data_IF_359266261575
#
_entry.id   IF_359266261575
#
_cell.length_a   1.000
_cell.length_b   1.000
_cell.length_c   1.000
_cell.angle_alpha   90.00
_cell.angle_beta   90.00
_cell.angle_gamma   90.00
#
_symmetry.space_group_name_H-M   'P 1'
#
loop_
_entity.id
_entity.type
_entity.pdbx_description
1 polymer ?
#
# COMPACT_ATOMS: atom_id res chain seq x y z
N UNK A 1 -30.84 -4.96 -56.05
CA UNK A 1 -29.68 -5.54 -55.55
C UNK A 1 -29.41 -5.05 -54.43
N UNK A 2 -29.89 -6.20 -53.14
CA UNK A 2 -29.84 -6.00 -52.03
C UNK A 2 -28.39 -6.86 -51.74
N UNK A 3 -27.31 -5.66 -51.19
CA UNK A 3 -26.16 -6.03 -50.69
C UNK A 3 -25.76 -7.05 -49.25
N UNK A 4 -25.13 -7.99 -49.59
CA UNK A 4 -24.82 -9.21 -48.53
C UNK A 4 -25.05 -8.25 -46.64
N UNK A 5 -25.84 -8.81 -45.74
CA UNK A 5 -25.46 -8.35 -44.62
C UNK A 5 -23.91 -7.99 -44.36
N UNK A 6 -23.50 -7.23 -43.72
CA UNK A 6 -21.77 -6.73 -42.93
C UNK A 6 -22.13 -7.39 -41.97
N UNK A 7 -20.97 -8.78 -42.12
CA UNK A 7 -20.60 -9.78 -40.64
C UNK A 7 -20.38 -9.15 -39.74
N UNK A 8 -21.44 -8.76 -38.68
CA UNK A 8 -21.01 -8.68 -37.37
C UNK A 8 -20.09 -9.25 -36.90
N UNK A 9 -18.97 -8.38 -36.59
CA UNK A 9 -17.84 -9.32 -35.56
C UNK A 9 -18.16 -10.29 -34.72
N UNK A 10 -19.17 -10.62 -34.37
CA UNK A 10 -19.30 -11.57 -33.07
C UNK A 10 -17.57 -11.41 -32.28
N UNK A 11 -17.52 -10.17 -31.34
CA UNK A 11 -16.44 -10.43 -30.50
C UNK A 11 -16.63 -11.50 -29.82
N UNK A 12 -15.99 -13.08 -29.77
CA UNK A 12 -15.99 -13.75 -29.15
C UNK A 12 -15.45 -13.49 -27.99
N UNK A 13 -16.36 -13.62 -26.53
CA UNK A 13 -16.02 -12.87 -25.29
C UNK A 13 -14.76 -13.95 -25.13
N UNK A 14 -13.13 -13.18 -25.12
CA UNK A 14 -11.89 -14.33 -25.55
C UNK A 14 -12.03 -15.07 -23.97
N UNK A 15 -12.63 -16.25 -23.76
CA UNK A 15 -12.32 -17.28 -22.69
C UNK A 15 -11.01 -16.97 -22.13
N UNK A 16 -10.35 -16.70 -20.64
CA UNK A 16 -9.36 -16.78 -20.13
C UNK A 16 -8.75 -17.95 -20.44
N UNK A 17 -7.44 -18.17 -20.81
CA UNK A 17 -6.75 -19.42 -20.49
C UNK A 17 -6.55 -19.92 -18.96
N UNK A 18 -6.56 -21.28 -19.27
CA UNK A 18 -6.91 -21.92 -17.72
C UNK A 18 -5.80 -20.66 -16.75
N UNK A 19 -4.18 -20.69 -17.19
CA UNK A 19 -3.13 -20.44 -15.71
C UNK A 19 -3.45 -19.07 -15.96
N UNK A 20 -4.42 -18.05 -16.70
CA UNK A 20 -4.45 -16.57 -16.31
C UNK A 20 -5.85 -16.87 -15.43
N UNK A 21 -6.98 -17.92 -15.01
CA UNK A 21 -7.90 -17.74 -14.19
C UNK A 21 -7.05 -18.74 -13.00
N UNK A 22 -6.31 -19.55 -12.56
CA UNK A 22 -5.63 -20.07 -11.80
C UNK A 22 -4.80 -18.88 -10.91
N UNK A 23 -3.98 -17.82 -11.75
CA UNK A 23 -3.38 -17.19 -11.33
C UNK A 23 -3.88 -16.12 -10.41
N UNK A 24 -5.35 -15.59 -11.25
CA UNK A 24 -6.16 -14.36 -11.12
C UNK A 24 -6.62 -14.88 -9.38
N UNK A 25 -7.27 -16.40 -9.02
CA UNK A 25 -7.89 -16.49 -8.37
C UNK A 25 -7.04 -16.43 -6.83
N UNK A 26 -5.83 -17.23 -6.95
CA UNK A 26 -4.63 -17.02 -5.95
C UNK A 26 -4.20 -15.73 -5.86
N UNK A 27 -4.36 -14.50 -6.68
CA UNK A 27 -3.12 -13.18 -6.73
C UNK A 27 -4.92 -12.49 -5.91
N UNK A 28 -6.11 -12.77 -6.44
CA UNK A 28 -7.08 -12.26 -5.98
C UNK A 28 -7.34 -12.52 -4.35
N UNK A 29 -7.68 -14.03 -3.80
CA UNK A 29 -7.25 -14.19 -2.52
C UNK A 29 -6.01 -13.70 -1.65
N UNK A 30 -5.21 -13.88 -2.29
CA UNK A 30 -4.05 -13.21 -1.95
C UNK A 30 -3.81 -11.66 -1.16
N UNK A 31 -4.72 -11.20 -1.96
CA UNK A 31 -4.74 -9.33 -1.75
C UNK A 31 -5.23 -9.16 -1.35
N UNK A 32 -6.87 -9.94 -0.90
CA UNK A 32 -7.83 -9.73 -0.39
C UNK A 32 -7.40 -9.64 1.30
N UNK A 33 -7.05 -11.15 1.60
CA UNK A 33 -6.08 -11.61 2.56
C UNK A 33 -5.74 -10.34 3.00
N UNK A 34 -4.42 -9.99 2.26
CA UNK A 34 -2.91 -9.03 3.15
C UNK A 34 -3.99 -7.58 3.27
N UNK A 35 -5.47 -6.96 2.20
CA UNK A 35 -6.12 -5.67 2.37
C UNK A 35 -6.70 -6.12 3.78
N UNK A 36 -7.56 -7.02 4.22
CA UNK A 36 -7.88 -7.51 5.49
C UNK A 36 -7.26 -7.10 6.46
N UNK A 37 -5.85 -7.92 6.64
CA UNK A 37 -4.97 -7.48 7.53
C UNK A 37 -4.07 -6.52 7.73
N UNK A 38 -4.04 -5.55 6.84
CA UNK A 38 -3.00 -4.34 6.83
C UNK A 38 -3.41 -3.34 7.39
N UNK A 39 -5.00 -3.33 8.02
CA UNK A 39 -5.39 -1.99 8.46
C UNK A 39 -5.80 -0.94 7.95
N UNK A 40 -5.46 -1.27 5.99
CA UNK A 40 -5.30 0.17 5.47
C UNK A 40 -6.88 0.03 5.12
N UNK A 41 -7.98 -1.20 5.67
CA UNK A 41 -9.89 -0.91 5.36
C UNK A 41 -9.61 0.20 6.29
N UNK A 42 -9.95 0.49 7.58
CA UNK A 42 -9.76 1.35 8.52
C UNK A 42 -9.52 2.60 8.11
N UNK A 43 -8.54 2.97 7.55
CA UNK A 43 -7.89 4.20 6.76
C UNK A 43 -9.00 4.60 5.70
N UNK A 44 -9.64 3.85 5.01
CA UNK A 44 -10.61 4.29 4.03
C UNK A 44 -11.91 3.92 4.16
N UNK A 45 -12.32 3.32 5.79
CA UNK A 45 -13.55 3.95 6.32
C UNK A 45 -13.91 4.68 7.32
N UNK A 46 -12.60 5.31 7.29
CA UNK A 46 -12.95 6.58 8.63
C UNK A 46 -14.13 6.99 8.48
N UNK A 47 -14.51 7.62 7.48
CA UNK A 47 -15.48 8.60 7.42
C UNK A 47 -16.88 8.15 7.72
N UNK A 48 -16.84 6.50 7.75
CA UNK A 48 -18.25 5.54 8.77
C UNK A 48 -17.59 5.16 9.97
N UNK A 49 -17.40 5.76 10.99
CA UNK A 49 -17.36 5.22 12.29
C UNK A 49 -18.37 4.41 12.87
N UNK A 50 -19.80 4.19 12.48
CA UNK A 50 -20.46 3.15 12.70
C UNK A 50 -20.07 2.05 12.10
N UNK A 51 -20.08 1.81 10.67
CA UNK A 51 -19.39 0.67 9.92
C UNK A 51 -18.26 0.57 10.82
N UNK A 52 -17.03 0.84 10.97
CA UNK A 52 -15.94 0.68 11.82
C UNK A 52 -16.08 -0.05 12.85
N UNK A 53 -17.14 0.42 14.13
CA UNK A 53 -16.81 -0.29 15.04
C UNK A 53 -17.87 -1.44 15.14
N UNK A 54 -19.32 -1.50 14.49
CA UNK A 54 -19.87 -2.08 14.46
C UNK A 54 -20.01 -3.51 13.11
N UNK A 55 -19.76 -3.01 12.07
CA UNK A 55 -20.19 -3.78 11.22
C UNK A 55 -18.75 -4.40 10.33
N UNK A 56 -17.92 -3.86 10.35
CA UNK A 56 -16.86 -4.00 9.73
C UNK A 56 -15.89 -5.50 10.49
N UNK A 57 -15.68 -4.81 11.92
CA UNK A 57 -14.81 -5.99 12.58
C UNK A 57 -15.01 -7.80 12.63
N UNK A 58 -16.78 -7.67 12.30
CA UNK A 58 -17.00 -9.25 12.63
C UNK A 58 -16.76 -9.87 10.97
N UNK A 59 -17.15 -9.52 9.98
CA UNK A 59 -16.94 -10.08 8.76
C UNK A 59 -14.84 -10.34 8.86
N UNK A 60 -14.45 -8.98 8.76
CA UNK A 60 -13.00 -9.04 9.21
C UNK A 60 -12.07 -10.32 9.86
N UNK A 61 -12.63 -10.43 10.89
CA UNK A 61 -12.42 -11.43 11.87
C UNK A 61 -12.82 -13.15 10.80
N UNK A 62 -13.84 -13.27 11.04
CA UNK A 62 -14.33 -14.47 10.47
C UNK A 62 -13.42 -14.73 8.80
N UNK A 63 -12.86 -13.79 8.02
CA UNK A 63 -12.61 -13.69 7.01
C UNK A 63 -10.99 -13.90 7.08
N UNK A 64 -10.14 -13.38 8.25
CA UNK A 64 -8.76 -13.48 8.77
C UNK A 64 -8.45 -14.77 9.42
N UNK A 65 -9.68 -15.43 10.06
CA UNK A 65 -9.53 -16.37 11.33
C UNK A 65 -8.38 -17.30 10.51
N UNK A 66 -9.00 -17.95 9.44
CA UNK A 66 -8.10 -19.40 8.63
C UNK A 66 -6.10 -19.10 8.62
N UNK A 67 -6.50 -17.47 8.05
CA UNK A 67 -5.10 -17.13 8.35
C UNK A 67 -4.46 -16.96 9.65
N UNK A 68 -4.88 -16.74 10.91
CA UNK A 68 -4.63 -16.41 11.89
C UNK A 68 -4.59 -17.77 13.24
N UNK A 69 -5.12 -18.78 12.44
CA UNK A 69 -5.53 -19.69 13.08
C UNK A 69 -3.81 -20.68 12.52
N UNK A 70 -4.01 -20.68 11.29
CA UNK A 70 -2.88 -21.17 10.55
C UNK A 70 -1.75 -20.66 10.96
N UNK A 71 -1.61 -19.33 11.55
CA UNK A 71 -0.13 -18.75 11.99
C UNK A 71 0.41 -19.14 13.17
N UNK A 72 -0.93 -19.34 14.17
CA UNK A 72 -0.38 -19.96 15.27
C UNK A 72 -0.49 -21.12 15.40
N UNK A 73 -0.94 -21.96 14.79
CA UNK A 73 -0.46 -23.79 14.40
C UNK A 73 0.95 -23.42 14.18
N UNK A 74 1.57 -23.17 13.01
CA UNK A 74 2.66 -22.88 12.52
C UNK A 74 3.57 -22.44 13.74
N UNK A 75 3.66 -21.19 14.32
CA UNK A 75 4.12 -20.54 15.43
C UNK A 75 4.30 -21.81 16.11
N UNK A 76 3.42 -22.48 17.19
CA UNK A 76 4.17 -23.18 18.09
C UNK A 76 4.38 -24.49 17.83
N UNK A 77 3.94 -25.31 17.10
CA UNK A 77 4.42 -26.77 16.14
C UNK A 77 5.08 -26.90 14.92
N UNK A 78 5.60 -25.86 14.36
CA UNK A 78 6.89 -25.81 13.47
C UNK A 78 7.57 -24.98 13.92
N UNK A 79 7.24 -23.88 14.00
CA UNK A 79 8.90 -22.69 14.86
C UNK A 79 9.01 -22.59 15.67
N UNK A 80 8.05 -23.93 17.26
CA UNK A 80 8.46 -24.07 17.98
C UNK A 80 8.55 -22.25 19.00
N UNK A 81 7.86 -21.60 18.47
CA UNK A 81 7.80 -20.24 19.02
C UNK A 81 7.15 -20.45 20.54
N UNK A 82 7.46 -20.01 21.45
CA UNK A 82 7.07 -20.09 22.74
C UNK A 82 7.32 -18.17 23.82
N UNK A 83 6.28 -18.15 24.46
CA UNK A 83 6.65 -17.10 25.40
C UNK A 83 5.90 -16.00 24.35
N UNK A 84 6.23 -14.61 24.93
CA UNK A 84 5.54 -13.15 24.23
C UNK A 84 5.41 -13.37 22.93
N UNK A 85 6.93 -13.72 22.23
CA UNK A 85 7.03 -14.48 20.80
C UNK A 85 6.39 -14.79 19.65
N UNK A 86 5.44 -15.85 20.28
CA UNK A 86 4.49 -16.19 20.15
C UNK A 86 2.60 -16.01 19.60
N UNK A 87 2.47 -14.88 20.94
CA UNK A 87 1.42 -14.00 20.86
C UNK A 87 1.30 -12.79 19.55
N UNK A 88 0.45 -12.14 19.41
CA UNK A 88 0.12 -11.24 18.92
C UNK A 88 -0.01 -10.28 20.10
N UNK A 89 1.29 -8.67 20.17
CA UNK A 89 1.61 -8.16 20.63
C UNK A 89 1.75 -6.95 20.55
N UNK A 90 1.41 -5.78 20.62
CA UNK A 90 2.32 -4.22 20.04
C UNK A 90 3.47 -4.07 20.41
N UNK A 91 3.99 -4.14 19.19
CA UNK A 91 5.87 -4.21 19.34
C UNK A 91 6.52 -2.83 18.49
N UNK A 92 5.61 -1.82 18.09
CA UNK A 92 5.67 -1.02 17.05
C UNK A 92 6.89 -1.69 15.49
N UNK A 93 6.48 -2.91 15.78
CA UNK A 93 7.89 -3.72 14.67
C UNK A 93 6.68 -4.21 13.70
N UNK A 94 6.75 -3.90 12.20
CA UNK A 94 5.85 -4.77 11.55
C UNK A 94 6.70 -6.36 10.90
N UNK A 95 7.96 -6.68 11.53
CA UNK A 95 8.79 -7.82 10.78
C UNK A 95 8.89 -8.53 12.18
N UNK A 96 8.36 -8.55 13.14
CA UNK A 96 7.56 -9.49 14.46
C UNK A 96 8.04 -11.67 13.38
N UNK A 97 8.55 -12.43 13.89
CA UNK A 97 8.34 -13.78 13.60
C UNK A 97 7.55 -14.30 13.07
N UNK A 98 6.49 -13.76 14.14
CA UNK A 98 4.46 -14.09 14.16
C UNK A 98 4.39 -13.41 12.78
N UNK A 99 5.24 -12.44 12.64
CA UNK A 99 4.19 -11.29 11.68
C UNK A 99 5.12 -12.20 10.01
N UNK A 100 5.67 -12.94 10.15
CA UNK A 100 6.59 -13.50 9.08
C UNK A 100 5.91 -14.80 8.42
N UNK A 101 5.93 -15.58 9.46
CA UNK A 101 4.71 -17.18 9.93
C UNK A 101 3.73 -16.45 9.58
N UNK A 102 3.02 -15.37 9.40
CA UNK A 102 1.06 -14.79 9.05
C UNK A 102 1.68 -14.67 7.98
N UNK A 103 2.52 -13.96 7.29
CA UNK A 103 2.61 -13.61 5.84
C UNK A 103 2.63 -15.53 4.79
N UNK A 104 3.59 -16.37 5.10
CA UNK A 104 3.38 -17.58 4.87
C UNK A 104 2.57 -18.40 5.02
N UNK A 105 1.54 -17.89 6.09
CA UNK A 105 0.18 -18.26 6.00
C UNK A 105 -0.80 -18.38 5.12
N UNK A 106 -0.78 -16.66 5.30
CA UNK A 106 -1.51 -16.31 4.29
C UNK A 106 -1.34 -16.66 2.50
N UNK A 107 -0.05 -16.45 2.49
CA UNK A 107 0.34 -17.38 0.87
C UNK A 107 -0.52 -18.94 0.79
N UNK A 108 0.12 -19.92 1.92
CA UNK A 108 -1.01 -20.87 1.97
C UNK A 108 -2.31 -21.19 2.07
N UNK A 109 -3.09 -20.47 2.98
CA UNK A 109 -4.13 -20.40 2.78
C UNK A 109 -4.64 -19.71 1.50
N UNK A 110 -4.33 -18.99 1.01
CA UNK A 110 -4.59 -18.45 -0.20
C UNK A 110 -4.25 -19.54 -1.48
N UNK A 111 -3.58 -20.08 -1.25
CA UNK A 111 -3.10 -20.91 -2.45
C UNK A 111 -4.06 -22.31 -2.64
N UNK A 112 -4.64 -22.52 -0.87
CA UNK A 112 -4.76 -23.87 -0.39
C UNK A 112 -6.96 -22.97 -1.22
N UNK A 113 -7.14 -21.86 -1.07
CA UNK A 113 -8.23 -21.18 -1.12
C UNK A 113 -8.46 -21.52 -2.93
N UNK A 114 -7.16 -20.75 -3.56
CA UNK A 114 -7.36 -21.26 -5.11
C UNK A 114 -7.77 -22.49 -5.83
N UNK A 115 -6.91 -23.97 -5.12
CA UNK A 115 -7.46 -24.80 -5.18
C UNK A 115 -8.85 -25.24 -5.39
N UNK A 116 -9.36 -24.74 -4.17
CA UNK A 116 -10.79 -24.75 -3.64
C UNK A 116 -11.84 -24.41 -5.03
N UNK A 117 -11.24 -23.23 -5.21
CA UNK A 117 -12.19 -22.29 -5.88
C UNK A 117 -11.81 -23.35 -7.65
N UNK A 118 -10.88 -23.61 -7.91
CA UNK A 118 -10.71 -24.12 -9.22
C UNK A 118 -11.35 -24.94 -9.31
N UNK A 119 -12.15 -26.18 -8.32
CA UNK A 119 -12.79 -27.10 -8.37
C UNK A 119 -13.66 -26.70 -8.40
N UNK A 120 -14.41 -25.96 -7.40
CA UNK A 120 -15.56 -25.47 -7.10
C UNK A 120 -16.08 -24.83 -9.01
N UNK A 121 -15.24 -24.11 -9.19
CA UNK A 121 -15.53 -23.30 -10.15
C UNK A 121 -15.52 -24.29 -11.83
N UNK A 122 -14.79 -25.23 -11.94
CA UNK A 122 -14.80 -26.53 -12.73
C UNK A 122 -15.51 -27.13 -12.48
N UNK A 123 -16.65 -27.87 -11.15
CA UNK A 123 -17.52 -28.92 -11.34
C UNK A 123 -19.36 -27.86 -11.37
N UNK A 124 -19.10 -26.76 -10.91
CA UNK A 124 -20.34 -26.38 -11.52
C UNK A 124 -20.57 -25.29 -12.56
N UNK A 125 -19.60 -25.42 -13.28
CA UNK A 125 -19.74 -24.79 -15.33
C UNK A 125 -19.60 -22.81 -14.90
N UNK A 126 -19.21 -22.39 -14.35
CA UNK A 126 -19.21 -21.26 -14.11
C UNK A 126 -18.47 -20.61 -14.79
N UNK A 127 -19.47 -19.22 -15.56
CA UNK A 127 -18.40 -18.48 -16.55
C UNK A 127 -17.39 -17.99 -16.31
N UNK A 128 -16.09 -18.82 -16.81
CA UNK A 128 -14.38 -18.55 -16.94
C UNK A 128 -14.07 -17.18 -16.95
N UNK A 129 -14.78 -15.79 -16.72
CA UNK A 129 -13.99 -13.99 -17.42
C UNK A 129 -14.32 -13.71 -15.95
N UNK A 130 -13.06 -13.14 -15.18
CA UNK A 130 -12.94 -12.48 -14.36
C UNK A 130 -12.59 -11.02 -14.66
N UNK A 131 -13.18 -10.66 -15.47
CA UNK A 131 -12.43 -9.13 -15.89
C UNK A 131 -13.65 -8.02 -15.31
N UNK A 132 -14.45 -8.13 -14.63
CA UNK A 132 -15.06 -7.29 -13.78
C UNK A 132 -14.30 -7.23 -12.39
N UNK A 133 -14.42 -8.51 -11.77
CA UNK A 133 -13.53 -8.84 -10.35
C UNK A 133 -12.33 -8.28 -10.21
N UNK A 134 -11.42 -8.38 -11.86
CA UNK A 134 -10.19 -7.96 -11.59
C UNK A 134 -9.97 -6.86 -11.71
N UNK A 135 -11.06 -5.60 -12.53
CA UNK A 135 -11.44 -4.46 -12.48
C UNK A 135 -11.57 -3.82 -10.66
N UNK A 136 -12.68 -4.94 -10.10
CA UNK A 136 -12.51 -4.12 -8.89
C UNK A 136 -11.67 -4.34 -7.71
N UNK A 137 -10.96 -5.12 -7.99
CA UNK A 137 -9.66 -5.77 -7.10
C UNK A 137 -8.38 -4.70 -7.48
N UNK A 138 -8.13 -4.55 -8.86
CA UNK A 138 -7.36 -3.03 -9.38
C UNK A 138 -7.64 -2.33 -8.69
N UNK A 139 -8.66 -1.71 -8.75
CA UNK A 139 -9.50 -0.43 -7.81
C UNK A 139 -8.99 -0.37 -6.21
N UNK A 140 -9.39 -1.63 -5.89
CA UNK A 140 -9.35 -1.75 -4.12
C UNK A 140 -7.46 -1.65 -3.74
N UNK A 141 -6.97 -2.09 -4.94
CA UNK A 141 -5.77 -2.54 -4.17
C UNK A 141 -5.00 -0.83 -4.71
N UNK A 142 -5.34 0.12 -5.78
CA UNK A 142 -5.01 1.27 -6.25
C UNK A 142 -5.45 2.15 -4.85
N UNK A 143 -6.57 1.84 -4.38
CA UNK A 143 -6.92 2.86 -3.31
C UNK A 143 -6.24 2.82 -1.48
N UNK A 144 -6.24 1.64 -2.07
CA UNK A 144 -5.28 0.94 -0.78
C UNK A 144 -3.13 1.69 -0.67
N UNK A 145 -3.24 1.41 -1.87
CA UNK A 145 -1.59 1.77 -1.79
C UNK A 145 -1.53 3.11 -1.95
N UNK A 146 -2.35 3.97 -2.56
CA UNK A 146 -2.85 5.46 -2.51
C UNK A 146 -2.82 6.07 -0.99
N UNK A 147 -3.51 5.16 -0.15
CA UNK A 147 -4.00 5.56 1.44
C UNK A 147 -3.24 5.36 2.25
N UNK A 148 -2.04 4.02 1.66
CA UNK A 148 -0.67 4.21 2.76
C UNK A 148 -0.16 4.97 1.75
N UNK A 149 0.69 5.65 0.74
CA UNK A 149 1.44 6.48 0.59
C UNK A 149 1.22 7.86 0.97
N UNK A 150 -0.27 8.47 0.91
CA UNK A 150 -0.48 9.36 1.63
C UNK A 150 -0.56 9.59 3.25
N UNK A 151 -0.66 7.96 3.76
CA UNK A 151 -0.39 8.05 5.53
C UNK A 151 0.85 8.45 5.61
N UNK A 152 2.10 7.78 4.80
CA UNK A 152 3.64 8.13 5.26
C UNK A 152 3.81 9.66 4.91
N UNK A 153 3.40 9.73 3.54
CA UNK A 153 3.99 10.76 2.70
C UNK A 153 3.53 12.14 3.59
N UNK A 154 2.54 12.22 4.33
CA UNK A 154 1.61 13.30 4.83
C UNK A 154 2.62 13.18 6.32
N UNK A 155 2.80 12.53 6.86
CA UNK A 155 3.52 12.11 8.05
C UNK A 155 5.12 12.57 8.18
N UNK A 156 6.17 12.48 6.88
CA UNK A 156 6.87 13.44 6.53
C UNK A 156 6.95 14.76 5.95
N UNK A 157 5.83 15.42 5.45
CA UNK A 157 5.52 16.98 4.74
C UNK A 157 5.50 17.57 6.17
N UNK A 158 4.59 16.59 6.98
CA UNK A 158 4.64 17.69 8.23
C UNK A 158 5.61 17.41 9.47
N UNK A 159 6.65 16.50 9.26
CA UNK A 159 7.98 16.61 9.97
C UNK A 159 7.90 15.60 11.49
N UNK A 160 6.24 15.08 11.31
CA UNK A 160 6.16 14.05 12.58
C UNK A 160 6.42 12.22 12.45
N UNK A 161 7.51 11.92 11.03
CA UNK A 161 7.72 10.70 11.25
C UNK A 161 9.17 10.50 12.12
N UNK A 162 9.92 11.84 11.63
CA UNK A 162 11.40 11.63 11.75
C UNK A 162 11.34 12.58 13.45
N UNK A 163 11.17 12.18 14.35
CA UNK A 163 11.34 13.13 15.58
C UNK A 163 12.93 12.96 16.10
N UNK A 164 13.22 14.56 16.50
CA UNK A 164 14.36 14.59 16.99
C UNK A 164 15.24 13.57 18.02
N UNK A 165 16.34 13.65 17.83
CA UNK A 165 17.16 12.81 18.47
C UNK A 165 16.97 13.31 20.19
N UNK A 166 16.76 12.33 21.08
CA UNK A 166 16.63 12.28 22.58
C UNK A 166 17.82 12.15 23.49
N UNK A 167 17.93 12.65 24.39
CA UNK A 167 19.28 13.00 25.37
C UNK A 167 19.76 11.38 25.32
N UNK A 168 19.22 10.03 25.03
CA UNK A 168 19.83 9.10 25.19
C UNK A 168 20.42 9.18 23.92
N UNK A 169 20.31 9.11 22.80
CA UNK A 169 20.81 9.24 21.21
C UNK A 169 21.80 10.77 21.29
N UNK A 170 21.73 11.48 21.76
CA UNK A 170 22.73 12.47 21.67
C UNK A 170 24.14 12.16 22.68
N UNK A 171 23.69 11.69 23.73
CA UNK A 171 24.68 10.86 24.77
C UNK A 171 25.77 9.78 23.79
N UNK A 172 25.33 8.98 22.92
CA UNK A 172 25.60 7.73 22.63
C UNK A 172 26.87 8.47 21.42
N UNK A 173 27.70 7.57 21.19
CA UNK A 173 28.78 7.49 20.35
C UNK A 173 28.44 7.18 19.01
N UNK A 174 28.83 7.74 17.97
CA UNK A 174 28.59 7.54 16.68
C UNK A 174 28.41 6.32 16.28
N UNK A 175 29.81 5.55 16.72
CA UNK A 175 29.73 4.05 16.31
C UNK A 175 29.03 3.36 16.52
N UNK A 176 28.33 3.41 18.09
CA UNK A 176 27.39 2.61 18.74
C UNK A 176 25.95 2.65 17.95
N UNK A 177 25.53 3.50 17.10
CA UNK A 177 24.46 3.87 17.02
C UNK A 177 23.73 2.33 16.11
N UNK A 178 22.48 1.78 16.55
CA UNK A 178 21.84 1.05 16.14
C UNK A 178 21.55 1.49 14.49
N UNK A 179 21.43 0.79 13.30
CA UNK A 179 21.52 0.77 12.00
C UNK A 179 20.38 1.65 12.21
N UNK A 180 19.26 1.70 12.14
CA UNK A 180 17.90 2.56 12.75
C UNK A 180 18.09 3.86 13.29
N UNK A 181 18.89 4.01 14.21
CA UNK A 181 19.02 5.14 15.06
C UNK A 181 19.86 6.53 14.10
N UNK A 182 20.47 5.08 13.26
CA UNK A 182 21.46 6.51 12.16
C UNK A 182 20.90 6.84 11.44
N UNK A 183 20.15 5.85 10.76
CA UNK A 183 19.08 6.34 9.71
C UNK A 183 18.43 7.21 10.23
N UNK A 184 17.34 7.11 11.15
CA UNK A 184 16.31 7.86 11.89
C UNK A 184 17.11 9.54 12.46
N UNK A 185 18.10 9.53 12.74
CA UNK A 185 18.92 10.69 13.27
C UNK A 185 19.24 11.57 11.90
N UNK A 186 19.55 10.79 10.55
CA UNK A 186 19.97 11.55 9.39
C UNK A 186 18.93 12.03 8.97
N UNK A 187 17.64 10.92 8.84
CA UNK A 187 16.43 11.49 7.92
C UNK A 187 15.84 12.76 8.99
N UNK A 188 15.65 12.88 10.30
CA UNK A 188 14.75 13.57 11.32
C UNK A 188 16.37 15.03 11.61
N UNK A 189 17.21 15.11 11.08
CA UNK A 189 18.41 16.10 10.57
C UNK A 189 18.00 17.03 9.94
N UNK A 190 17.39 16.92 8.83
CA UNK A 190 17.14 17.68 7.63
C UNK A 190 15.83 17.31 7.36
N UNK A 191 14.58 18.48 8.13
CA UNK A 191 13.09 18.59 7.72
C UNK A 191 13.24 19.30 5.91
N UNK A 192 13.99 19.88 5.63
CA UNK A 192 14.02 20.03 3.67
C UNK A 192 14.22 18.77 3.01
N UNK A 193 14.74 17.69 3.88
CA UNK A 193 15.21 16.46 3.04
C UNK A 193 14.17 15.44 3.46
N UNK A 194 13.23 15.65 4.84
CA UNK A 194 12.33 14.40 5.35
C UNK A 194 10.97 15.40 4.26
N UNK A 195 11.08 16.25 4.13
CA UNK A 195 9.68 17.08 2.90
C UNK A 195 9.66 16.48 2.46
N UNK A 196 11.21 16.60 1.14
CA UNK A 196 11.14 16.28 0.14
C UNK A 196 11.02 14.89 -0.01
N UNK A 197 11.36 13.71 0.68
CA UNK A 197 11.17 12.46 1.04
C UNK A 197 9.20 12.44 0.43
N UNK A 198 8.94 13.14 1.91
CA UNK A 198 7.50 13.23 1.71
C UNK A 198 6.77 13.35 0.60
N UNK A 199 6.80 14.45 0.04
CA UNK A 199 6.44 15.17 -1.41
C UNK A 199 6.70 14.02 -2.37
N UNK A 200 7.56 12.66 -2.36
CA UNK A 200 7.64 11.77 -3.51
C UNK A 200 7.06 10.65 -2.89
N UNK A 201 6.72 10.81 -2.15
CA UNK A 201 5.32 9.32 -1.53
C UNK A 201 4.11 10.11 -1.76
N UNK A 202 4.02 11.45 -1.06
CA UNK A 202 2.85 11.64 -2.30
C UNK A 202 2.21 12.38 -3.51
N UNK A 203 3.09 12.71 -3.74
CA UNK A 203 2.67 12.64 -5.24
C UNK A 203 2.24 10.89 -5.86
N UNK A 204 3.04 10.15 -6.34
CA UNK A 204 2.00 8.86 -6.27
C UNK A 204 0.70 8.80 -5.90
N UNK A 205 0.61 9.15 -4.61
CA UNK A 205 -0.31 8.65 -3.70
C UNK A 205 -1.51 9.56 -4.74
N UNK A 206 -1.57 10.91 -4.79
CA UNK A 206 -2.30 11.64 -5.45
C UNK A 206 -2.92 11.14 -6.42
N UNK A 207 -1.70 10.83 -7.33
CA UNK A 207 -1.79 10.41 -8.81
C UNK A 207 -2.45 8.58 -9.16
N UNK A 208 -2.53 7.90 -8.03
CA UNK A 208 -2.34 6.68 -7.57
C UNK A 208 -4.74 7.00 -7.59
N UNK A 209 -5.19 8.08 -7.34
CA UNK A 209 -6.35 8.62 -7.15
C UNK A 209 -7.21 8.44 -8.36
N UNK A 210 -6.51 9.00 -9.50
CA UNK A 210 -7.39 9.48 -10.79
C UNK A 210 -6.50 8.05 -11.06
N UNK A 211 -7.82 7.87 -12.07
CA UNK A 211 -7.72 6.59 -13.31
C UNK A 211 -6.65 6.58 -14.59
N UNK A 212 -6.55 8.41 -15.06
CA UNK A 212 -5.80 8.79 -16.21
C UNK A 212 -4.68 8.77 -15.86
N UNK A 213 -3.71 8.98 -14.12
CA UNK A 213 -2.79 9.32 -13.88
C UNK A 213 -2.61 8.29 -13.02
N UNK A 214 -3.52 6.62 -12.77
CA UNK A 214 -2.57 5.99 -12.30
C UNK A 214 -1.31 4.48 -12.64
N UNK A 215 -1.53 5.01 -13.77
CA UNK A 215 0.02 4.22 -14.59
C UNK A 215 0.99 4.75 -13.90
N UNK A 216 1.10 6.53 -14.42
CA UNK A 216 2.47 7.13 -13.73
C UNK A 216 2.50 7.19 -12.06
N UNK A 217 1.41 7.44 -11.66
CA UNK A 217 1.25 6.83 -10.19
C UNK A 217 1.86 5.63 -9.85
N UNK A 218 1.67 4.44 -10.56
CA UNK A 218 2.47 2.93 -9.37
C UNK A 218 4.28 2.96 -10.40
N UNK A 219 3.93 3.87 -11.32
CA UNK A 219 5.83 3.99 -11.51
C UNK A 219 6.58 4.56 -10.90
N UNK A 220 6.16 5.56 -10.33
CA UNK A 220 6.73 6.61 -9.40
C UNK A 220 6.97 5.74 -8.59
N UNK A 221 5.46 5.26 -8.07
CA UNK A 221 5.40 4.24 -6.59
C UNK A 221 6.61 3.25 -6.38
N UNK A 222 6.63 1.87 -7.27
CA UNK A 222 7.67 1.65 -7.67
C UNK A 222 9.39 2.31 -7.49
N UNK A 223 9.53 3.41 -8.24
CA UNK A 223 11.01 3.85 -7.45
C UNK A 223 10.62 4.41 -5.86
N UNK A 224 9.52 5.15 -5.28
CA UNK A 224 9.51 4.78 -3.99
C UNK A 224 9.56 3.89 -3.41
N UNK A 225 9.54 2.91 -3.20
CA UNK A 225 8.93 1.50 -2.29
C UNK A 225 10.24 0.90 -2.69
N UNK A 226 10.88 1.18 -3.82
CA UNK A 226 12.23 0.70 -4.08
C UNK A 226 13.32 1.06 -3.27
N UNK A 227 13.30 2.76 -3.00
CA UNK A 227 14.47 3.21 -1.85
C UNK A 227 13.88 2.78 -0.45
N UNK A 228 12.24 2.96 -0.25
CA UNK A 228 12.08 2.27 1.35
C UNK A 228 12.64 0.85 1.16
N UNK A 229 12.61 0.01 0.33
CA UNK A 229 12.81 -1.49 0.71
C UNK A 229 14.47 -1.74 0.97
N UNK A 230 14.88 -0.43 0.20
CA UNK A 230 16.33 -0.91 0.65
C UNK A 230 17.18 -0.32 1.93
N UNK A 231 16.36 0.94 2.23
CA UNK A 231 16.47 1.70 3.47
C UNK A 231 16.29 0.57 4.88
N UNK A 232 14.90 0.33 4.26
CA UNK A 232 14.57 -0.65 5.61
C UNK A 232 15.81 -2.41 5.73
N UNK A 233 16.25 -2.85 4.56
CA UNK A 233 16.92 -3.84 4.56
C UNK A 233 18.18 -3.39 4.99
N UNK A 234 19.09 -2.26 4.79
CA UNK A 234 20.34 -1.46 4.44
C UNK A 234 20.43 -1.01 6.33
N UNK A 235 19.40 -0.59 6.74
CA UNK A 235 19.49 0.26 8.07
C UNK A 235 18.81 -1.06 8.78
N UNK A 236 18.21 -1.83 9.05
CA UNK A 236 17.37 -2.90 9.87
C UNK A 236 16.12 -1.88 10.00
N UNK A 237 15.74 -1.42 9.51
CA UNK A 237 14.50 -0.67 10.10
C UNK A 237 13.06 -2.06 9.79
N UNK A 238 12.34 -2.21 11.04
CA UNK A 238 11.64 -2.99 10.59
C UNK A 238 9.90 -3.30 10.44
N UNK A 239 9.89 -3.04 9.43
CA UNK A 239 9.09 -2.49 8.73
C UNK A 239 9.11 -3.01 7.00
N UNK A 240 10.22 -4.41 6.68
CA UNK A 240 11.09 -5.04 5.81
C UNK A 240 9.20 -5.38 5.07
N UNK A 241 8.73 -6.24 5.56
CA UNK A 241 7.27 -7.39 5.13
C UNK A 241 6.31 -6.82 4.30
N UNK A 242 6.03 -5.51 4.89
CA UNK A 242 5.05 -4.55 4.40
C UNK A 242 5.89 -3.67 3.33
N UNK A 243 6.98 -3.15 3.31
CA UNK A 243 7.31 -2.15 2.48
C UNK A 243 7.95 -2.74 1.05
N UNK A 244 8.11 -4.40 1.43
CA UNK A 244 8.25 -5.44 -0.04
C UNK A 244 7.17 -5.79 -0.04
N UNK A 245 5.83 -5.76 0.72
CA UNK A 245 4.40 -6.28 -0.18
C UNK A 245 4.16 -4.69 -1.08
N UNK A 246 4.36 -3.91 -0.52
CA UNK A 246 3.67 -3.14 -1.44
C UNK A 246 4.95 -2.25 -2.51
N UNK A 247 5.88 -2.85 -2.44
CA UNK A 247 6.79 -2.77 -3.62
C UNK A 247 6.04 -3.93 -5.17
N UNK A 248 5.67 -4.67 -4.52
CA UNK A 248 5.57 -5.81 -5.28
C UNK A 248 4.00 -5.72 -5.51
N UNK A 249 3.08 -4.70 -4.80
CA UNK A 249 1.91 -3.82 -4.59
C UNK A 249 2.06 -3.30 -6.21
N UNK A 250 2.75 -2.37 -6.30
CA UNK A 250 2.95 -1.37 -6.92
C UNK A 250 3.44 -1.76 -8.72
N UNK A 251 4.29 -3.13 -8.38
CA UNK A 251 4.52 -4.01 -9.79
C UNK A 251 3.45 -4.17 -10.51
N UNK A 252 2.59 -4.98 -9.67
CA UNK A 252 1.34 -5.58 -9.62
C UNK A 252 0.50 -4.55 -10.72
N UNK A 253 0.23 -3.71 -9.88
CA UNK A 253 -1.17 -2.57 -10.47
C UNK A 253 -0.17 -2.33 -12.06
N UNK A 254 1.04 -2.26 -12.54
CA UNK A 254 1.42 -2.09 -13.39
C UNK A 254 1.50 -3.20 -15.07
N UNK A 255 1.17 -4.37 -14.19
CA UNK A 255 0.79 -5.21 -14.88
C UNK A 255 -0.17 -5.11 -16.44
N UNK A 256 -0.96 -4.27 -15.95
CA UNK A 256 -2.47 -4.35 -17.30
C UNK A 256 -1.47 -3.37 -18.34
N UNK A 257 -0.41 -2.64 -17.61
CA UNK A 257 0.17 -2.09 -18.76
C UNK A 257 1.68 -1.89 -19.45
N UNK A 258 2.00 -3.10 -18.41
CA UNK A 258 3.35 -3.20 -18.87
C UNK A 258 3.90 -3.58 -20.26
N UNK A 259 2.84 -4.55 -21.32
CA UNK A 259 2.92 -4.24 -22.85
C UNK A 259 3.34 -3.19 -23.15
N UNK A 260 2.30 -1.81 -22.81
CA UNK A 260 2.28 -0.44 -23.19
C UNK A 260 3.79 0.12 -23.11
N UNK A 261 3.90 0.10 -22.11
CA UNK A 261 4.90 0.97 -21.25
C UNK A 261 6.82 0.55 -22.12
N UNK A 262 6.56 -0.76 -22.51
CA UNK A 262 7.52 -1.37 -23.18
C UNK A 262 7.38 -1.20 -24.47
N UNK A 263 6.34 -0.89 -25.90
CA UNK A 263 5.68 -0.37 -26.52
C UNK A 263 6.80 1.17 -26.68
N UNK A 264 6.07 2.33 -25.61
CA UNK A 264 6.32 3.56 -25.43
C UNK A 264 7.76 3.80 -24.85
N UNK A 265 8.50 2.73 -24.10
CA UNK A 265 10.01 3.29 -23.49
C UNK A 265 11.27 2.73 -24.68
N UNK A 266 10.48 1.47 -25.22
CA UNK A 266 11.55 0.69 -25.77
C UNK A 266 11.49 0.55 -27.08
N UNK A 267 10.24 0.16 -28.05
CA UNK A 267 9.81 0.55 -29.68
C UNK A 267 9.50 1.57 -29.61
N UNK A 268 9.22 2.64 -28.69
CA UNK A 268 9.48 4.49 -29.30
C UNK A 268 7.46 4.49 -30.04
N UNK A 269 6.99 3.26 -29.75
CA UNK A 269 5.58 4.00 -30.07
C UNK A 269 4.51 4.32 -29.31
N UNK A 270 3.54 5.60 -30.14
CA UNK A 270 2.40 5.95 -29.00
C UNK A 270 1.65 4.67 -29.02
N UNK A 271 1.14 4.62 -27.84
CA UNK A 271 0.12 3.57 -27.31
C UNK A 271 -0.92 4.27 -26.06
N UNK A 272 -2.43 4.41 -26.49
CA UNK A 272 -3.52 4.59 -25.64
C UNK A 272 -3.19 3.77 -24.58
N UNK A 273 -3.51 4.08 -23.29
CA UNK A 273 -3.43 3.96 -22.10
C UNK A 273 -4.75 3.29 -21.54
N UNK A 274 -4.94 1.77 -21.15
CA UNK A 274 -6.14 1.19 -20.95
C UNK A 274 -6.27 0.55 -19.54
N UNK A 275 -6.62 1.37 -18.72
CA UNK A 275 -6.45 0.40 -17.32
C UNK A 275 -7.95 0.05 -17.08
N UNK A 276 -7.56 -0.69 -16.55
CA UNK A 276 -8.95 -1.54 -16.21
C UNK A 276 -10.08 -0.41 -15.89
N UNK A 277 -11.34 -0.84 -16.36
CA UNK A 277 -12.63 -0.50 -16.20
C UNK A 277 -13.74 -0.99 -15.08
N UNK A 278 -14.18 -0.40 -14.19
CA UNK A 278 -15.31 -0.62 -13.61
C UNK A 278 -16.36 -0.70 -14.09
N UNK A 279 -17.40 -1.31 -14.23
CA UNK A 279 -18.50 -1.54 -14.60
C UNK A 279 -19.43 -0.35 -14.20
N UNK A 280 -20.12 0.88 -14.75
CA UNK A 280 -20.80 1.57 -14.09
C UNK A 280 -22.22 1.10 -13.81
N UNK A 281 -22.66 1.57 -12.72
CA UNK A 281 -24.13 1.12 -12.37
C UNK A 281 -25.17 1.61 -13.47
N UNK A 282 -26.20 1.23 -13.99
CA UNK A 282 -27.25 1.72 -15.16
C UNK A 282 -28.01 3.06 -14.41
N UNK A 283 -28.38 2.03 -13.31
CA UNK A 283 -29.31 3.24 -12.35
C UNK A 283 -28.29 4.61 -11.60
N UNK A 284 -29.09 5.45 -12.30
CA UNK A 284 -29.04 7.15 -12.07
C UNK A 284 -28.69 7.27 -10.58
N UNK A 285 -29.30 6.77 -9.77
CA UNK A 285 -28.88 6.87 -8.20
C UNK A 285 -27.75 6.18 -7.41
N UNK A 286 -27.73 4.86 -7.73
CA UNK A 286 -26.44 3.87 -7.82
C UNK A 286 -25.07 4.98 -7.95
N UNK A 287 -25.26 5.42 -9.45
CA UNK A 287 -24.15 6.27 -10.07
C UNK A 287 -23.88 7.06 -9.27
N UNK A 288 -24.55 8.11 -8.86
CA UNK A 288 -24.33 9.31 -7.57
C UNK A 288 -23.74 8.80 -6.29
N UNK A 289 -24.46 7.68 -6.00
CA UNK A 289 -24.19 7.11 -4.86
C UNK A 289 -22.75 6.59 -4.55
N UNK A 290 -21.69 6.25 -6.01
CA UNK A 290 -20.48 5.72 -6.00
C UNK A 290 -19.78 6.69 -6.06
N UNK A 291 -20.33 7.76 -6.53
CA UNK A 291 -19.03 9.37 -6.90
C UNK A 291 -19.29 9.62 -5.25
N UNK A 292 -20.32 9.86 -4.85
CA UNK A 292 -20.28 10.43 -3.52
C UNK A 292 -19.93 9.65 -2.19
N UNK A 293 -19.72 8.24 -2.07
CA UNK A 293 -18.73 7.05 -1.77
C UNK A 293 -17.64 7.41 -2.30
N UNK A 294 -17.02 7.88 -3.04
CA UNK A 294 -15.51 8.22 -3.99
C UNK A 294 -14.90 9.14 -3.39
N UNK A 295 -15.89 10.69 -3.48
CA UNK A 295 -15.17 11.48 -2.89
C UNK A 295 -14.90 11.55 -0.97
N UNK A 296 -16.15 11.06 -0.94
CA UNK A 296 -16.47 10.75 1.47
C UNK A 296 -14.48 9.96 1.28
N UNK A 297 -14.60 8.93 0.53
CA UNK A 297 -13.46 8.08 0.43
C UNK A 297 -11.90 8.97 0.10
N UNK A 298 -12.13 9.81 -0.73
CA UNK A 298 -11.01 10.74 -1.04
C UNK A 298 -10.96 11.78 0.40
N UNK A 299 -11.97 12.62 0.20
CA UNK A 299 -11.91 13.76 1.59
C UNK A 299 -11.42 12.58 2.91
N UNK A 300 -12.05 11.56 2.86
CA UNK A 300 -11.31 11.26 4.35
C UNK A 300 -10.09 11.20 4.53
N UNK A 301 -9.73 10.57 3.45
CA UNK A 301 -8.09 10.15 3.48
C UNK A 301 -7.07 11.40 3.49
N UNK A 302 -7.48 12.61 2.97
CA UNK A 302 -7.11 13.73 2.85
C UNK A 302 -7.50 14.20 4.41
N UNK A 303 -8.28 14.15 4.82
CA UNK A 303 -8.54 14.79 6.48
C UNK A 303 -8.30 14.14 7.47
N UNK A 304 -7.54 12.86 7.52
CA UNK A 304 -7.68 12.11 8.15
C UNK A 304 -5.80 12.09 8.13
N UNK A 305 -5.39 12.15 7.26
CA UNK A 305 -3.97 12.30 6.93
C UNK A 305 -3.29 13.82 7.16
N UNK A 306 -4.05 14.64 6.93
CA UNK A 306 -3.96 16.48 7.28
C UNK A 306 -3.68 16.35 8.81
N UNK A 307 -4.75 16.01 9.53
CA UNK A 307 -6.05 16.74 10.64
C UNK A 307 -4.81 15.88 12.07
N UNK A 308 -4.32 14.74 11.44
CA UNK A 308 -3.90 14.32 12.40
C UNK A 308 -1.87 14.83 12.51
N UNK A 309 -1.36 14.79 11.60
CA UNK A 309 -0.20 15.03 11.34
C UNK A 309 -0.03 17.05 11.69
N UNK A 310 -1.03 17.82 11.34
CA UNK A 310 -1.16 18.90 11.73
C UNK A 310 -1.35 19.55 12.99
N UNK A 311 -2.38 18.44 13.89
CA UNK A 311 -2.00 18.64 15.32
C UNK A 311 -0.71 18.61 15.83
N UNK A 312 -0.13 17.32 15.32
CA UNK A 312 1.54 17.12 15.75
C UNK A 312 2.22 18.04 15.28
N UNK A 313 2.05 18.90 14.64
CA UNK A 313 3.10 19.34 14.30
C UNK A 313 2.97 21.64 15.26
N UNK A 314 1.98 21.42 15.61
CA UNK A 314 1.66 22.40 16.24
C UNK A 314 1.38 21.84 17.74
N UNK A 315 1.91 21.11 18.29
CA UNK A 315 1.77 20.79 19.50
C UNK A 315 3.16 20.63 19.99
N UNK A 316 4.28 20.44 19.21
CA UNK A 316 5.73 20.43 19.81
C UNK A 316 6.73 21.00 18.79
N UNK A 317 6.21 22.59 18.54
CA UNK A 317 7.58 23.22 17.54
C UNK A 317 8.75 22.88 18.28
N UNK A 318 9.39 23.01 17.22
CA UNK A 318 10.62 22.79 16.80
C UNK A 318 11.20 24.01 17.82
N UNK A 319 11.79 24.14 18.47
CA UNK A 319 12.66 25.03 19.34
C UNK A 319 13.67 25.90 18.63
N UNK A 320 12.88 27.01 18.64
CA UNK A 320 13.81 28.36 17.67
C UNK A 320 15.14 28.41 18.79
N UNK A 321 16.62 27.93 18.32
CA UNK A 321 18.04 28.20 19.13
C UNK A 321 18.42 29.13 17.80
N UNK A 322 19.30 29.98 18.95
CA UNK A 322 19.80 31.18 18.48
C UNK A 322 20.82 31.23 17.72
N UNK A 323 21.34 30.49 16.56
CA UNK A 323 22.89 30.31 16.23
C UNK A 323 22.54 29.78 15.41
N UNK A 324 23.24 30.66 14.09
CA UNK A 324 23.24 30.54 12.26
C UNK A 324 24.77 30.46 12.34
N UNK A 325 24.37 29.19 11.33
CA UNK A 325 26.09 28.94 10.87
C UNK A 325 26.43 29.42 9.62
N UNK A 326 26.91 30.73 9.96
CA UNK A 326 27.49 31.70 9.37
C UNK A 326 28.82 31.42 8.25
N UNK A 327 28.99 30.68 8.38
CA UNK A 327 30.37 29.82 7.43
C UNK A 327 30.42 29.43 6.13
N UNK A 328 29.26 29.16 5.89
CA UNK A 328 28.88 28.77 4.34
C UNK A 328 27.79 29.30 3.74
N UNK A 329 27.44 29.60 1.87
CA UNK A 329 26.70 30.13 2.01
C UNK A 329 25.35 30.14 1.61
N UNK A 330 24.34 30.48 0.12
CA UNK A 330 22.93 30.02 0.73
C UNK A 330 22.44 28.83 1.30
N UNK A 331 21.53 28.79 2.18
CA UNK A 331 21.33 27.36 2.97
C UNK A 331 20.09 26.83 2.91
N UNK A 332 19.81 25.50 2.05
CA UNK A 332 19.01 25.15 2.19
C UNK A 332 18.85 23.77 3.46
N UNK A 333 19.53 23.69 4.42
CA UNK A 333 19.76 22.67 5.59
C UNK A 333 19.09 23.46 6.57
N UNK A 334 18.81 22.70 7.76
CA UNK A 334 18.73 23.12 9.02
C UNK A 334 19.55 23.62 9.90
N UNK A 335 19.88 25.26 9.59
CA UNK A 335 20.87 25.92 10.46
C UNK A 335 21.32 25.42 11.80
N UNK A 336 20.43 24.54 12.33
CA UNK A 336 20.11 24.76 14.17
C UNK A 336 20.66 23.15 14.33
N UNK A 337 22.38 22.58 14.61
CA UNK A 337 22.18 21.43 15.19
C UNK A 337 21.47 21.36 16.08
N UNK A 338 21.09 20.04 16.61
CA UNK A 338 20.70 19.01 17.53
C UNK A 338 21.13 19.53 18.97
N UNK A 339 22.34 20.19 18.57
CA UNK A 339 23.28 19.63 19.94
C UNK A 339 23.94 20.57 20.50
N UNK A 340 23.59 21.39 21.62
CA UNK A 340 24.00 22.45 22.50
C UNK A 340 23.79 22.15 23.84
#
# INVERSE_FOLDING_TARGET
MTGPPENRNVITAEVWPHWKRVAFRFVALFWVGFLLRSGVLLAITAFAPLLQHWLLPWPVRILTWPVQALTSLLAHHVFHLAGVAAVAHQTGSGDTALAWIGMLALVLVSWLGCVVWTTVASVRGVRQEYRTLFAYLHLALRISLAATLLGYGFSKVFDAQFSPPGLNTLNERLGDFSPMGLLWTFMGYSIPYTVLSGVAEVIPGILLLFRRTATLGALISVAVFLNVVALNFCYDVPVKLFSSTLLVLSMFLLLPDMGRLWSVFIQHRAVPLRTPTVPKPERHRLRIAGYVLQALVIASLFYTTISNNYHAWWTDPVPQQKHLLTQRGFHWVQENPFNR
#
